data_IF_418426748377
#
_entry.id   IF_418426748377
#
_cell.length_a   1.000
_cell.length_b   1.000
_cell.length_c   1.000
_cell.angle_alpha   90.00
_cell.angle_beta   90.00
_cell.angle_gamma   90.00
#
_symmetry.space_group_name_H-M   'P 1'
#
loop_
_entity.id
_entity.type
_entity.pdbx_description
1 polymer ?
#
# COMPACT_ATOMS: atom_id res chain seq x y z
N UNK A 1 60.29 43.94 -8.00
CA UNK A 1 59.50 43.81 -6.97
C UNK A 1 57.67 43.50 -7.49
N UNK A 2 56.91 42.46 -8.27
CA UNK A 2 55.37 42.58 -8.58
C UNK A 2 54.65 41.75 -7.25
N UNK A 3 53.52 42.66 -7.00
CA UNK A 3 52.95 41.96 -6.37
C UNK A 3 51.77 41.89 -6.80
N UNK A 4 51.59 40.27 -7.19
CA UNK A 4 50.33 39.54 -7.77
C UNK A 4 49.25 40.17 -6.48
N UNK A 5 48.23 40.78 -6.95
CA UNK A 5 46.86 40.84 -6.27
C UNK A 5 45.85 39.93 -6.83
N UNK A 6 45.72 38.63 -5.92
CA UNK A 6 44.58 37.78 -5.98
C UNK A 6 43.61 37.92 -6.12
N UNK A 7 42.69 38.31 -6.79
CA UNK A 7 41.08 38.57 -7.12
C UNK A 7 40.57 37.54 -6.42
N UNK A 8 39.66 37.11 -5.92
CA UNK A 8 38.92 37.11 -5.65
C UNK A 8 37.81 36.83 -6.33
N UNK A 9 37.95 35.61 -7.27
CA UNK A 9 36.23 35.90 -8.24
C UNK A 9 34.97 35.21 -6.81
N UNK A 10 33.99 35.91 -6.52
CA UNK A 10 32.67 35.98 -5.56
C UNK A 10 32.03 34.43 -6.60
N UNK A 11 32.29 32.77 -6.23
CA UNK A 11 31.47 32.22 -6.38
C UNK A 11 30.24 32.27 -6.18
N UNK A 12 29.49 32.36 -7.56
CA UNK A 12 27.75 32.60 -7.71
C UNK A 12 27.62 31.48 -7.03
N UNK A 13 26.85 31.87 -6.28
CA UNK A 13 25.72 30.60 -5.50
C UNK A 13 24.78 30.23 -6.00
N UNK A 14 24.51 30.92 -7.12
CA UNK A 14 23.38 31.26 -8.32
C UNK A 14 22.89 30.25 -8.68
N UNK A 15 23.27 29.31 -9.50
CA UNK A 15 22.97 28.05 -10.40
C UNK A 15 22.42 27.25 -9.25
N UNK A 16 22.95 26.62 -7.95
CA UNK A 16 22.19 25.96 -7.24
C UNK A 16 20.85 25.88 -6.86
N UNK A 17 20.66 27.55 -6.62
CA UNK A 17 19.25 28.04 -5.98
C UNK A 17 18.52 27.53 -7.45
N UNK A 18 18.47 27.30 -8.51
CA UNK A 18 17.48 26.73 -9.87
C UNK A 18 17.31 25.43 -9.89
N UNK A 19 18.36 24.85 -9.34
CA UNK A 19 18.34 23.06 -9.58
C UNK A 19 16.63 22.98 -8.43
N UNK A 20 16.62 23.57 -7.43
CA UNK A 20 15.62 23.15 -6.16
C UNK A 20 14.64 23.21 -6.60
N UNK A 21 14.19 24.50 -7.61
CA UNK A 21 12.59 23.90 -7.92
C UNK A 21 12.18 23.11 -9.21
N UNK A 22 13.85 22.93 -9.56
CA UNK A 22 13.73 22.02 -11.20
C UNK A 22 13.16 20.67 -10.41
N UNK A 23 14.05 20.21 -9.19
CA UNK A 23 13.96 18.98 -8.64
C UNK A 23 12.74 18.69 -7.92
N UNK A 24 11.60 19.70 -7.42
CA UNK A 24 10.93 19.70 -6.63
C UNK A 24 9.82 19.51 -8.16
N UNK A 25 9.44 20.02 -8.51
CA UNK A 25 9.17 19.26 -10.70
C UNK A 25 9.00 18.18 -10.68
N UNK A 26 9.76 17.23 -10.53
CA UNK A 26 9.76 16.05 -10.51
C UNK A 26 9.44 15.13 -9.40
N UNK A 27 9.49 15.67 -8.40
CA UNK A 27 9.24 14.88 -7.25
C UNK A 27 7.56 14.80 -7.27
N UNK A 28 6.86 16.09 -7.50
CA UNK A 28 5.59 16.93 -6.92
C UNK A 28 4.72 16.80 -7.95
N UNK A 29 5.28 15.74 -8.79
CA UNK A 29 4.02 15.00 -10.02
C UNK A 29 3.77 13.68 -9.45
N UNK A 30 3.88 13.24 -8.23
CA UNK A 30 2.53 12.54 -7.44
C UNK A 30 1.47 12.75 -8.12
N UNK A 31 1.01 11.48 -8.71
CA UNK A 31 -0.09 11.06 -9.18
C UNK A 31 -1.23 10.78 -8.33
N UNK A 32 -2.80 12.31 -8.93
CA UNK A 32 -3.39 12.30 -7.69
C UNK A 32 -4.32 11.17 -7.52
N UNK A 33 -3.96 9.24 -7.85
CA UNK A 33 -4.09 8.41 -7.37
C UNK A 33 -3.63 8.32 -6.21
N UNK A 34 -4.51 8.45 -4.70
CA UNK A 34 -3.97 8.63 -3.56
C UNK A 34 -3.51 6.68 -3.64
N UNK A 35 -2.54 7.23 -3.50
CA UNK A 35 -1.93 5.69 -3.12
C UNK A 35 -1.90 5.29 -2.21
N UNK A 36 -1.91 3.66 -1.67
CA UNK A 36 -2.04 3.65 -0.41
C UNK A 36 -0.81 3.91 0.01
N UNK A 37 -0.79 3.99 1.43
CA UNK A 37 0.23 4.20 2.53
C UNK A 37 0.89 3.04 2.48
N UNK A 38 2.44 3.46 2.46
CA UNK A 38 3.53 2.58 2.42
C UNK A 38 3.57 1.37 3.38
N UNK A 39 3.42 2.07 4.73
CA UNK A 39 3.39 1.52 5.61
C UNK A 39 2.58 0.17 6.46
N UNK A 40 1.30 0.82 5.72
CA UNK A 40 -0.18 -0.01 5.62
C UNK A 40 -0.26 -1.09 4.72
N UNK A 41 0.52 -1.13 3.33
CA UNK A 41 0.84 -1.69 2.38
C UNK A 41 2.17 -2.86 2.83
N UNK A 42 2.47 -2.24 3.83
CA UNK A 42 3.36 -3.14 4.32
C UNK A 42 2.82 -4.20 5.42
N UNK A 43 2.33 -3.55 6.30
CA UNK A 43 1.06 -4.22 7.34
C UNK A 43 0.24 -5.45 6.81
N UNK A 44 -0.26 -5.01 6.03
CA UNK A 44 -1.17 -5.95 5.15
C UNK A 44 -0.74 -7.28 4.34
N UNK A 45 0.88 -6.70 3.62
CA UNK A 45 1.18 -7.95 3.34
C UNK A 45 1.97 -9.21 4.21
N UNK A 46 2.47 -8.02 5.62
CA UNK A 46 2.95 -8.93 6.95
C UNK A 46 1.65 -9.74 7.17
N UNK A 47 0.87 -8.86 7.24
CA UNK A 47 -0.50 -9.69 7.43
C UNK A 47 -1.02 -11.17 6.60
N UNK A 48 -0.80 -10.79 5.29
CA UNK A 48 -1.25 -11.87 3.99
C UNK A 48 -0.22 -13.27 4.22
N UNK A 49 1.22 -12.88 4.89
CA UNK A 49 1.91 -14.18 4.43
C UNK A 49 2.04 -15.01 6.35
N UNK A 50 1.19 -14.85 6.53
CA UNK A 50 0.43 -15.64 8.37
C UNK A 50 -0.57 -16.32 8.06
N UNK A 51 -1.35 -16.09 7.00
CA UNK A 51 -2.54 -16.44 6.22
C UNK A 51 -2.44 -17.71 5.47
N UNK A 52 -2.91 -18.95 5.56
CA UNK A 52 -3.48 -19.67 4.80
C UNK A 52 -4.97 -19.34 3.92
N UNK A 53 -4.42 -19.29 2.36
CA UNK A 53 -5.58 -19.09 1.53
C UNK A 53 -5.82 -20.13 0.52
N UNK A 54 -6.47 -21.06 0.54
CA UNK A 54 -6.61 -22.23 -0.11
C UNK A 54 -7.63 -21.45 -1.32
N UNK A 55 -8.49 -20.29 -1.32
CA UNK A 55 -9.09 -19.51 -2.14
C UNK A 55 -8.66 -18.95 -3.49
N UNK A 56 -7.22 -18.76 -2.64
CA UNK A 56 -6.38 -17.40 -3.56
C UNK A 56 -7.06 -16.41 -3.55
N UNK A 57 -7.83 -15.57 -2.40
CA UNK A 57 -8.69 -14.72 -2.17
C UNK A 57 -8.09 -13.06 -2.13
N UNK A 58 -6.73 -13.66 -1.99
CA UNK A 58 -5.75 -12.16 -1.67
C UNK A 58 -4.90 -12.34 -2.40
N UNK A 59 -4.90 -12.55 -3.76
CA UNK A 59 -3.75 -12.66 -5.04
C UNK A 59 -3.55 -11.72 -5.51
N UNK A 60 -4.90 -10.79 -5.09
CA UNK A 60 -4.24 -8.67 -5.32
C UNK A 60 -3.51 -8.37 -5.20
N UNK A 61 -3.61 -8.61 -3.76
CA UNK A 61 -2.33 -8.15 -2.54
C UNK A 61 -0.86 -8.59 -2.88
N UNK A 62 -0.62 -7.66 -4.23
CA UNK A 62 1.16 -7.55 -4.46
C UNK A 62 2.35 -6.90 -3.73
N UNK A 63 3.11 -7.04 -3.78
CA UNK A 63 4.21 -5.99 -3.54
C UNK A 63 4.56 -4.95 -4.77
N UNK A 64 4.41 -3.59 -4.64
CA UNK A 64 4.45 -2.60 -5.49
C UNK A 64 3.22 -2.23 -5.94
N UNK A 65 2.32 -2.84 -5.83
CA UNK A 65 0.76 -2.21 -5.95
C UNK A 65 0.18 -1.04 -4.86
N UNK A 66 -0.75 -0.56 -5.49
CA UNK A 66 -1.83 0.07 -4.45
C UNK A 66 -2.33 -0.83 -3.68
N UNK A 67 -2.38 -0.73 -2.68
CA UNK A 67 -3.53 -1.24 -1.94
C UNK A 67 -5.09 -1.27 -1.63
N UNK A 68 -4.92 -0.09 -1.89
CA UNK A 68 -6.57 0.61 -2.38
C UNK A 68 -7.57 0.18 -3.52
N UNK A 69 -6.55 -0.64 -4.57
CA UNK A 69 -6.97 -1.36 -5.41
C UNK A 69 -7.09 -3.14 -5.22
N UNK A 70 -6.95 -3.35 -3.59
CA UNK A 70 -6.71 -4.70 -4.13
C UNK A 70 -7.97 -5.13 -3.44
N UNK A 71 -8.43 -6.52 -3.89
CA UNK A 71 -9.51 -7.45 -3.48
C UNK A 71 -10.07 -7.44 -2.04
N UNK A 72 -11.18 -6.38 -1.53
CA UNK A 72 -11.69 -6.57 -0.11
C UNK A 72 -10.62 -5.57 0.62
N UNK A 73 -10.21 -4.44 -0.12
CA UNK A 73 -9.32 -3.34 1.14
C UNK A 73 -10.56 -2.11 0.60
N UNK A 74 -10.81 -1.66 1.55
CA UNK A 74 -11.41 -0.22 1.71
C UNK A 74 -10.50 1.05 1.99
N UNK A 75 -10.36 1.52 1.26
CA UNK A 75 -9.48 3.36 2.00
C UNK A 75 -10.96 4.14 2.23
N UNK A 76 -10.02 5.45 2.62
CA UNK A 76 -10.61 6.39 3.30
C UNK A 76 -10.42 7.63 1.90
N UNK A 77 -11.56 8.12 1.32
CA UNK A 77 -11.51 8.29 -0.09
C UNK A 77 -10.17 9.67 -0.05
N UNK A 78 -10.47 10.49 1.07
CA UNK A 78 -9.70 11.90 1.14
C UNK A 78 -8.12 11.89 1.51
N UNK A 79 -7.97 10.61 2.00
CA UNK A 79 -6.59 10.14 3.09
C UNK A 79 -5.61 9.06 2.44
N UNK A 80 -6.50 8.33 1.77
CA UNK A 80 -5.67 6.78 1.43
C UNK A 80 -5.73 5.77 2.07
N UNK A 81 -6.07 6.13 3.77
CA UNK A 81 -5.65 5.41 4.89
C UNK A 81 -7.15 4.15 4.41
N UNK A 82 -6.13 2.58 4.52
CA UNK A 82 -7.11 1.07 4.40
C UNK A 82 -7.87 1.71 6.26
N UNK A 83 -9.31 1.73 6.21
CA UNK A 83 -10.40 1.65 7.26
C UNK A 83 -11.39 0.31 7.23
N UNK A 84 -11.21 -0.29 6.07
CA UNK A 84 -11.92 -1.97 5.94
C UNK A 84 -11.27 -2.53 5.47
N UNK A 85 -11.48 -3.94 5.54
CA UNK A 85 -11.00 -5.61 5.34
C UNK A 85 -12.15 -6.17 5.52
N UNK A 86 -12.30 -6.54 4.34
CA UNK A 86 -13.97 -7.83 3.79
C UNK A 86 -12.93 -9.07 3.64
N UNK A 87 -13.10 -9.98 4.94
CA UNK A 87 -12.45 -10.86 4.29
C UNK A 87 -13.62 -12.15 4.85
N UNK A 88 -14.38 -11.93 4.46
CA UNK A 88 -15.76 -13.26 4.74
C UNK A 88 -15.63 -13.99 2.95
N UNK A 89 -15.41 -15.05 3.55
CA UNK A 89 -15.66 -15.91 2.28
C UNK A 89 -17.02 -15.58 1.49
N UNK A 90 -16.66 -15.76 -0.03
CA UNK A 90 -17.75 -16.03 -0.81
C UNK A 90 -18.61 -17.11 -0.57
N UNK A 91 -20.12 -17.08 0.00
CA UNK A 91 -20.85 -17.89 -0.08
C UNK A 91 -21.42 -17.77 -1.60
N UNK A 92 -21.69 -19.06 -2.30
CA UNK A 92 -21.94 -19.10 -3.61
C UNK A 92 -23.53 -19.82 -3.54
N UNK A 93 -24.09 -19.74 -2.51
CA UNK A 93 -25.69 -20.12 -2.43
C UNK A 93 -25.78 -19.37 -0.69
N UNK A 94 -27.35 -18.98 -1.10
CA UNK A 94 -27.56 -18.57 0.35
C UNK A 94 -28.25 -20.07 1.54
N UNK A 95 -28.04 -19.86 2.80
CA UNK A 95 -28.21 -21.08 3.25
C UNK A 95 -29.18 -21.52 3.48
N UNK A 96 -30.08 -21.78 2.88
CA UNK A 96 -31.66 -22.28 2.48
C UNK A 96 -31.56 -22.89 1.04
N UNK A 97 -30.47 -22.47 0.54
CA UNK A 97 -30.39 -23.77 -1.02
C UNK A 97 -28.75 -24.55 -0.86
N UNK A 98 -28.04 -24.39 0.16
CA UNK A 98 -26.65 -25.11 -0.02
C UNK A 98 -26.96 -26.21 0.31
N UNK A 99 -26.10 -27.45 -0.75
CA UNK A 99 -26.13 -28.90 -0.28
C UNK A 99 -24.66 -28.61 0.59
N UNK A 100 -24.54 -30.27 0.87
CA UNK A 100 -23.13 -30.72 2.00
C UNK A 100 -22.28 -30.06 1.18
N UNK A 101 -22.08 -30.61 -0.41
CA UNK A 101 -21.01 -30.30 -1.16
C UNK A 101 -20.69 -28.58 -1.25
N UNK A 102 -21.96 -27.89 -1.10
CA UNK A 102 -21.49 -26.55 -1.37
C UNK A 102 -20.90 -25.91 0.57
N UNK A 103 -21.25 -26.94 1.10
CA UNK A 103 -20.79 -26.41 2.92
C UNK A 103 -19.54 -26.97 2.92
N UNK A 104 -19.15 -27.88 2.41
CA UNK A 104 -17.55 -28.25 1.97
C UNK A 104 -17.01 -27.87 1.79
N UNK A 105 -17.24 -27.03 -0.03
CA UNK A 105 -16.82 -26.60 -0.59
C UNK A 105 -16.41 -25.27 0.72
N UNK A 106 -17.72 -24.24 1.04
CA UNK A 106 -17.56 -23.40 1.66
C UNK A 106 -16.07 -23.66 2.83
N UNK A 107 -16.33 -24.48 3.86
CA UNK A 107 -15.48 -24.65 4.26
C UNK A 107 -14.28 -25.06 4.30
N UNK A 108 -13.36 -25.61 2.50
CA UNK A 108 -12.48 -25.41 2.23
C UNK A 108 -12.05 -24.14 1.75
N UNK A 109 -12.49 -23.36 1.46
CA UNK A 109 -12.33 -21.70 1.32
C UNK A 109 -12.32 -20.98 1.65
N UNK A 110 -12.28 -21.74 3.67
CA UNK A 110 -12.04 -20.09 4.63
C UNK A 110 -10.82 -19.94 4.89
N UNK A 111 -10.12 -18.78 5.10
CA UNK A 111 -9.13 -18.53 5.15
C UNK A 111 -8.65 -18.98 6.61
N UNK A 112 -7.17 -19.53 6.74
CA UNK A 112 -6.46 -20.12 8.05
C UNK A 112 -5.41 -19.22 8.68
N UNK A 113 -4.71 -20.17 9.00
CA UNK A 113 -3.64 -19.42 9.66
C UNK A 113 -3.18 -18.64 10.98
N UNK A 114 -2.63 -18.02 11.69
CA UNK A 114 -2.62 -16.92 12.10
C UNK A 114 -2.95 -15.55 11.98
N UNK A 115 -3.49 -15.28 13.19
CA UNK A 115 -3.35 -13.48 12.87
C UNK A 115 -2.58 -12.74 13.44
N UNK A 116 -1.58 -12.02 12.92
CA UNK A 116 -0.12 -11.51 12.70
C UNK A 116 -0.81 -9.98 13.29
N UNK A 117 0.16 -9.65 14.74
CA UNK A 117 -0.18 -7.91 15.06
C UNK A 117 0.06 -7.07 14.18
N UNK A 118 0.51 -7.35 13.15
CA UNK A 118 0.71 -6.01 11.72
C UNK A 118 -0.76 -5.54 11.90
N UNK A 119 -1.57 -6.19 11.83
CA UNK A 119 -2.86 -5.03 11.41
C UNK A 119 -2.80 -4.13 12.86
N UNK A 120 -2.09 -4.24 13.76
CA UNK A 120 -2.14 -2.66 14.78
C UNK A 120 -1.32 -1.85 14.20
N UNK A 121 -0.89 -1.80 12.92
CA UNK A 121 -0.08 -0.52 12.42
C UNK A 121 -1.17 0.06 11.27
N UNK A 122 -2.44 -0.53 10.75
CA UNK A 122 -3.72 -0.03 10.33
C UNK A 122 -4.17 1.02 11.39
N UNK A 123 -4.05 2.28 11.62
CA UNK A 123 -4.78 3.02 13.38
C UNK A 123 -5.88 3.71 12.54
N UNK A 124 -6.68 2.96 11.31
CA UNK A 124 -7.97 3.93 10.62
C UNK A 124 -9.04 2.76 10.63
N UNK A 125 -8.29 1.50 10.78
CA UNK A 125 -9.57 0.28 10.59
C UNK A 125 -9.75 0.07 11.41
#
# INVERSE_FOLDING_TARGET
>A
MAIATMTTLPISFFPFLLLIPAICFTICHANSNLLCIPSEREALLKFKNHLIDPSNRLSSWVEGGDCCEWAGVVCHNSTGHVNQLHLAAPLSKTGYFATNADWEAYNNSLLGGKINPSLLELKHL
#
